data_IF_023293051417
#
_entry.id   IF_023293051417
#
_cell.length_a   1.000
_cell.length_b   1.000
_cell.length_c   1.000
_cell.angle_alpha   90.00
_cell.angle_beta   90.00
_cell.angle_gamma   90.00
#
_symmetry.space_group_name_H-M   'P 1'
#
loop_
_entity.id
_entity.type
_entity.pdbx_description
1 polymer ?
#
# COMPACT_ATOMS: atom_id res chain seq x y z
N UNK A 1 11.79 1.54 8.17
CA UNK A 1 10.41 1.60 8.42
C UNK A 1 9.92 1.60 9.59
N UNK A 2 8.93 2.41 10.22
CA UNK A 2 8.23 1.82 10.97
C UNK A 2 6.51 1.84 10.65
N UNK A 3 5.93 0.79 11.44
CA UNK A 3 4.49 0.85 11.46
C UNK A 3 3.55 2.23 11.26
N UNK A 4 4.20 3.21 12.01
CA UNK A 4 3.36 4.51 12.26
C UNK A 4 3.85 5.27 11.23
N UNK A 5 5.20 5.13 10.39
CA UNK A 5 5.35 5.67 9.35
C UNK A 5 4.71 5.07 7.76
N UNK A 6 4.37 4.26 7.71
CA UNK A 6 3.14 3.47 7.22
C UNK A 6 2.40 3.84 7.00
N UNK A 7 1.52 4.07 8.26
CA UNK A 7 0.24 4.23 8.53
C UNK A 7 0.10 5.78 8.09
N UNK A 8 0.73 6.92 8.07
CA UNK A 8 0.65 8.05 8.10
C UNK A 8 1.06 8.02 6.19
N UNK A 9 1.55 7.25 5.77
CA UNK A 9 1.83 7.51 3.92
C UNK A 9 0.29 6.88 3.67
N UNK A 10 0.09 5.14 4.46
CA UNK A 10 -1.29 4.82 3.73
C UNK A 10 -2.50 5.91 4.47
N UNK A 11 -2.79 6.82 5.17
CA UNK A 11 -3.90 7.83 5.59
C UNK A 11 -4.04 8.76 4.39
N UNK A 12 -2.91 9.23 3.43
CA UNK A 12 -2.52 10.14 3.00
C UNK A 12 -3.42 9.83 1.72
N UNK A 13 -4.26 8.91 1.34
CA UNK A 13 -4.51 8.04 -0.19
C UNK A 13 -6.17 8.61 0.07
N UNK A 14 -6.52 9.27 -1.17
CA UNK A 14 -7.87 8.77 -0.99
C UNK A 14 -9.22 8.04 -1.01
N UNK A 15 -8.25 7.22 -1.28
CA UNK A 15 -9.17 5.35 -0.97
C UNK A 15 -9.56 5.51 0.25
N UNK A 16 -8.38 5.35 1.37
CA UNK A 16 -8.53 5.04 2.46
C UNK A 16 -8.86 6.27 3.19
N UNK A 17 -9.30 7.21 3.21
CA UNK A 17 -9.92 8.26 3.99
C UNK A 17 -11.25 8.17 4.93
N UNK A 18 -11.52 7.10 4.82
CA UNK A 18 -12.97 6.81 5.81
C UNK A 18 -12.20 5.31 6.90
N UNK A 19 -11.28 5.04 6.76
CA UNK A 19 -10.52 3.89 7.60
C UNK A 19 -9.95 4.89 8.74
N UNK A 20 -10.75 3.94 9.97
CA UNK A 20 -10.27 4.44 11.26
C UNK A 20 -8.17 3.81 11.10
N UNK A 21 -7.89 4.86 12.30
CA UNK A 21 -6.60 4.39 12.71
C UNK A 21 -6.20 2.83 12.91
N UNK A 22 -7.59 2.09 13.19
CA UNK A 22 -7.32 0.75 13.65
C UNK A 22 -7.49 0.29 12.53
N UNK A 23 -8.35 0.67 11.65
CA UNK A 23 -8.37 -0.16 9.85
C UNK A 23 -6.77 0.20 8.95
N UNK A 24 -6.53 1.06 9.27
CA UNK A 24 -5.20 1.76 8.40
C UNK A 24 -4.16 0.95 9.01
N UNK A 25 -3.97 0.33 10.80
CA UNK A 25 -2.90 0.13 11.02
C UNK A 25 -3.31 -1.58 10.83
N UNK A 26 -4.30 -2.54 10.34
CA UNK A 26 -4.41 -3.44 9.87
C UNK A 26 -3.92 -4.10 8.94
N UNK A 27 -4.49 -2.97 7.63
CA UNK A 27 -3.59 -2.53 6.19
C UNK A 27 -2.18 -2.55 6.31
N UNK A 28 -1.74 -1.51 7.48
CA UNK A 28 -0.37 -1.61 7.42
C UNK A 28 -0.03 -3.40 7.79
N UNK A 29 -0.06 -4.07 8.59
CA UNK A 29 -0.07 -5.40 9.11
C UNK A 29 0.03 -6.41 7.87
N UNK A 30 -1.17 -5.85 7.40
CA UNK A 30 -1.83 -7.17 5.90
C UNK A 30 -0.82 -6.75 4.74
N UNK A 31 0.02 -5.29 4.59
CA UNK A 31 0.45 -5.34 3.07
C UNK A 31 1.90 -5.98 3.22
N UNK A 32 2.13 -5.73 1.65
CA UNK A 32 3.69 -6.68 1.50
C UNK A 32 4.37 -5.95 1.26
N UNK A 33 5.49 -5.97 1.68
CA UNK A 33 6.69 -4.48 1.67
C UNK A 33 7.72 -5.20 0.69
N UNK A 34 7.63 -4.65 -0.57
CA UNK A 34 8.58 -5.18 -1.86
C UNK A 34 9.31 -3.77 -2.26
N UNK A 35 10.52 -4.35 -2.10
CA UNK A 35 11.93 -3.31 -2.79
C UNK A 35 12.08 -3.47 -3.81
N UNK A 36 11.98 -2.34 -4.98
CA UNK A 36 12.37 -2.71 -6.12
C UNK A 36 13.41 -2.27 -6.65
N UNK A 37 14.04 -3.21 -7.83
CA UNK A 37 15.37 -2.46 -8.23
C UNK A 37 15.39 -1.64 -9.72
N UNK A 38 15.90 -0.69 -9.46
CA UNK A 38 16.21 0.05 -10.55
C UNK A 38 15.76 -0.54 -12.14
N UNK A 39 15.13 -0.09 -12.90
CA UNK A 39 14.70 -0.75 -14.13
C UNK A 39 13.50 -2.13 -13.86
N UNK A 40 13.32 -2.35 -12.66
CA UNK A 40 12.67 -3.78 -12.40
C UNK A 40 11.02 -3.13 -12.61
N UNK A 41 10.04 -4.27 -13.77
CA UNK A 41 8.64 -3.83 -14.23
C UNK A 41 7.79 -4.23 -12.99
N UNK A 42 7.13 -3.53 -12.73
CA UNK A 42 6.29 -3.91 -11.20
C UNK A 42 4.96 -4.56 -11.97
N UNK A 43 4.31 -4.22 -12.92
CA UNK A 43 3.49 -4.31 -14.06
C UNK A 43 3.51 -3.78 -15.27
N UNK A 44 2.94 -4.46 -16.57
CA UNK A 44 2.94 -3.99 -17.41
C UNK A 44 1.23 -3.56 -17.65
N UNK A 45 1.60 -2.97 -18.73
CA UNK A 45 -0.36 -2.16 -19.11
C UNK A 45 -0.74 -3.30 -19.81
N UNK A 46 -2.04 -3.06 -19.64
CA UNK A 46 -3.11 -3.65 -19.74
C UNK A 46 -3.48 -5.15 -18.51
N UNK A 47 -2.52 -5.79 -18.09
CA UNK A 47 -2.15 -6.52 -16.97
C UNK A 47 -3.38 -6.77 -16.29
N UNK A 48 -4.15 -7.42 -15.77
CA UNK A 48 -5.20 -7.86 -14.92
C UNK A 48 -4.50 -7.41 -13.71
N UNK A 49 -5.43 -6.54 -12.77
CA UNK A 49 -4.83 -6.51 -11.23
C UNK A 49 -5.72 -7.54 -10.91
N UNK A 50 -4.79 -7.69 -9.30
CA UNK A 50 -5.62 -8.74 -8.38
C UNK A 50 -7.08 -8.22 -8.24
N UNK A 51 -6.55 -6.71 -7.50
CA UNK A 51 -8.05 -6.33 -6.84
C UNK A 51 -8.88 -5.68 -7.75
N UNK A 52 -9.26 -6.35 -9.46
CA UNK A 52 -10.78 -5.92 -10.06
C UNK A 52 -11.76 -5.22 -9.35
#
# INVERSE_FOLDING_TARGET
>A
MSLESDMEVLSEVPLFQELSRDQLRLLAFGAEHRVLRAGEILFRAEARADAG
#
